data_IF_026115323030
#
_entry.id   IF_026115323030
#
_cell.length_a   1.000
_cell.length_b   1.000
_cell.length_c   1.000
_cell.angle_alpha   90.00
_cell.angle_beta   90.00
_cell.angle_gamma   90.00
#
_symmetry.space_group_name_H-M   'P 1'
#
loop_
_entity.id
_entity.type
_entity.pdbx_description
1 polymer ?
#
# COMPACT_ATOMS: atom_id res chain seq x y z
N UNK A 1 -2.52 18.96 7.88
CA UNK A 1 -2.41 19.08 6.87
C UNK A 1 -2.54 18.44 6.00
N UNK A 2 -3.47 17.93 4.42
CA UNK A 2 -3.34 17.04 3.57
C UNK A 2 -3.35 18.17 2.27
N UNK A 3 -2.33 17.27 1.90
CA UNK A 3 -1.59 17.54 0.68
C UNK A 3 -1.91 16.41 -0.73
N UNK A 4 -2.60 16.52 -1.84
CA UNK A 4 -2.87 15.37 -2.52
C UNK A 4 -2.07 15.92 -3.88
N UNK A 5 -1.05 15.39 -4.94
CA UNK A 5 -1.05 15.90 -6.20
C UNK A 5 -1.51 14.46 -7.19
N UNK A 6 -1.88 14.95 -8.37
CA UNK A 6 -1.60 14.14 -9.27
C UNK A 6 -0.57 14.09 -10.24
N UNK A 7 0.30 13.60 -10.01
CA UNK A 7 1.58 13.58 -10.46
C UNK A 7 2.37 12.25 -10.49
N UNK A 8 3.48 11.15 -11.02
CA UNK A 8 4.31 10.82 -10.99
C UNK A 8 5.04 11.01 -9.68
N UNK A 9 5.02 9.85 -9.74
CA UNK A 9 5.67 9.77 -7.68
C UNK A 9 7.43 9.88 -7.69
N UNK A 10 7.66 9.44 -8.91
CA UNK A 10 9.31 9.20 -9.16
C UNK A 10 9.38 10.94 -9.31
N UNK A 11 8.76 11.70 -10.00
CA UNK A 11 9.44 13.24 -10.16
C UNK A 11 8.49 13.97 -8.50
N UNK A 12 7.72 13.82 -8.13
CA UNK A 12 7.59 14.31 -7.17
C UNK A 12 7.83 14.03 -5.70
N UNK A 13 8.19 13.14 -5.80
CA UNK A 13 8.90 12.59 -4.27
C UNK A 13 10.59 13.39 -4.15
N UNK A 14 10.80 14.00 -5.70
CA UNK A 14 12.29 14.92 -5.08
C UNK A 14 11.90 16.21 -4.90
N UNK A 15 11.25 16.64 -5.05
CA UNK A 15 10.18 17.57 -4.46
C UNK A 15 10.01 17.69 -3.03
N UNK A 16 9.45 16.93 -2.23
CA UNK A 16 9.34 16.64 -0.53
C UNK A 16 10.61 16.81 -0.42
N UNK A 17 10.59 17.51 0.97
CA UNK A 17 12.25 17.95 1.96
C UNK A 17 12.71 16.58 2.34
N UNK A 18 14.18 16.63 2.36
CA UNK A 18 14.34 15.85 3.23
C UNK A 18 14.13 16.32 4.86
N UNK A 19 13.88 14.28 5.36
CA UNK A 19 13.56 14.18 6.69
C UNK A 19 11.97 15.14 6.62
N UNK A 20 11.23 14.45 6.29
CA UNK A 20 10.06 15.57 6.62
C UNK A 20 8.54 14.72 6.66
N UNK A 21 9.10 13.05 6.53
CA UNK A 21 8.30 12.20 6.62
C UNK A 21 8.26 11.17 8.28
N UNK A 22 7.14 11.19 8.02
CA UNK A 22 7.05 10.45 10.06
C UNK A 22 7.06 9.06 9.04
N UNK A 23 5.96 8.55 8.49
CA UNK A 23 5.91 7.14 8.14
C UNK A 23 5.26 7.06 6.62
N UNK A 24 6.01 5.84 5.81
CA UNK A 24 5.59 5.49 4.60
C UNK A 24 4.56 4.79 4.72
N UNK A 25 3.33 4.66 3.86
CA UNK A 25 2.51 3.29 3.36
C UNK A 25 2.31 3.25 2.04
N UNK A 26 2.75 2.46 1.55
CA UNK A 26 2.42 2.44 -0.13
C UNK A 26 1.55 0.69 -0.64
N UNK A 27 1.21 0.94 -1.55
CA UNK A 27 0.59 -0.07 -1.78
C UNK A 27 0.92 -0.37 -3.11
N UNK A 28 2.06 -0.37 -3.99
CA UNK A 28 2.57 -0.34 -5.06
C UNK A 28 2.39 -1.16 -6.34
N UNK A 29 2.83 -0.75 -7.60
CA UNK A 29 1.96 -2.11 -8.47
C UNK A 29 2.65 -3.34 -7.76
N UNK A 30 2.08 -4.72 -8.12
CA UNK A 30 2.39 -6.03 -8.12
C UNK A 30 3.15 -6.35 -9.25
N UNK A 31 4.50 -6.96 -9.31
CA UNK A 31 4.91 -7.76 -10.37
C UNK A 31 4.40 -9.36 -10.44
N UNK A 32 3.46 -9.13 -11.28
CA UNK A 32 2.59 -10.44 -11.81
C UNK A 32 3.23 -11.24 -12.86
N UNK A 33 4.08 -12.13 -13.22
CA UNK A 33 4.13 -12.75 -13.81
C UNK A 33 2.94 -13.16 -15.14
N UNK A 34 3.57 -12.93 -16.27
CA UNK A 34 2.29 -13.25 -17.07
C UNK A 34 2.12 -15.07 -16.74
N UNK A 35 1.15 -15.15 -16.31
CA UNK A 35 0.53 -16.73 -15.70
C UNK A 35 -0.63 -17.07 -17.14
N UNK A 36 -0.36 -16.95 -18.06
CA UNK A 36 -1.10 -17.56 -19.14
C UNK A 36 -1.91 -18.69 -18.80
N UNK A 37 -3.37 -18.22 -18.47
CA UNK A 37 -4.36 -19.01 -17.70
C UNK A 37 -5.57 -18.54 -18.31
N UNK A 38 -5.86 -19.92 -19.41
CA UNK A 38 -7.44 -19.77 -19.73
C UNK A 38 -7.91 -20.66 -18.55
N UNK A 39 -8.10 -19.91 -17.73
CA UNK A 39 -9.16 -20.51 -16.32
C UNK A 39 -10.65 -20.32 -16.27
N UNK A 40 -11.23 -21.51 -15.34
CA UNK A 40 -12.69 -21.62 -15.31
C UNK A 40 -13.44 -19.96 -14.78
N UNK A 41 -12.72 -19.24 -15.39
CA UNK A 41 -13.24 -17.74 -14.61
C UNK A 41 -14.41 -16.82 -15.83
N UNK A 42 -15.61 -16.70 -15.12
CA UNK A 42 -16.34 -15.56 -15.83
C UNK A 42 -15.61 -14.34 -16.48
N UNK A 43 -16.62 -13.30 -16.74
CA UNK A 43 -16.42 -12.14 -17.99
C UNK A 43 -15.29 -11.41 -16.80
N UNK A 44 -16.28 -11.24 -15.45
CA UNK A 44 -15.68 -10.43 -14.64
C UNK A 44 -14.12 -10.53 -14.18
N UNK A 45 -13.92 -11.62 -13.92
CA UNK A 45 -12.42 -12.32 -13.66
C UNK A 45 -11.53 -11.91 -14.43
N UNK A 46 -11.87 -11.40 -15.87
CA UNK A 46 -11.10 -11.11 -17.01
C UNK A 46 -11.21 -9.80 -16.85
N UNK A 47 -12.24 -9.04 -16.90
CA UNK A 47 -12.16 -7.70 -17.01
C UNK A 47 -11.41 -7.24 -15.92
N UNK A 48 -11.32 -7.51 -14.77
CA UNK A 48 -10.68 -7.27 -13.35
C UNK A 48 -8.65 -7.54 -14.21
N UNK A 49 -8.80 -8.69 -14.58
CA UNK A 49 -7.52 -8.50 -14.64
C UNK A 49 -6.69 -7.48 -16.28
N UNK A 50 -7.62 -7.91 -17.24
CA UNK A 50 -7.94 -6.85 -18.13
C UNK A 50 -7.76 -5.32 -17.69
N UNK A 51 -8.13 -4.37 -16.17
CA UNK A 51 -8.14 -3.42 -15.78
C UNK A 51 -6.60 -3.31 -15.45
N UNK A 52 -5.93 -4.20 -14.58
CA UNK A 52 -5.32 -4.32 -14.05
C UNK A 52 -3.40 -4.19 -14.93
N UNK A 53 -4.15 -5.10 -15.82
CA UNK A 53 -2.80 -4.80 -17.11
C UNK A 53 -3.08 -3.45 -18.02
N UNK A 54 -4.45 -3.10 -18.18
CA UNK A 54 -4.34 -1.74 -18.72
C UNK A 54 -4.09 -0.54 -18.04
N UNK A 55 -4.13 -0.76 -17.03
CA UNK A 55 -3.66 0.38 -15.61
C UNK A 55 -1.94 0.16 -15.03
N UNK A 56 -1.20 -0.66 -15.71
CA UNK A 56 0.40 -0.54 -15.76
C UNK A 56 0.21 -1.35 -14.10
N UNK A 57 -0.64 -2.27 -13.01
CA UNK A 57 -0.60 -2.31 -11.84
C UNK A 57 -0.06 -4.03 -11.67
N UNK A 58 0.76 -3.81 -13.04
CA UNK A 58 1.30 -5.33 -12.99
C UNK A 58 2.65 -5.51 -13.35
N UNK A 59 3.47 -4.57 -13.77
CA UNK A 59 5.02 -4.53 -13.93
C UNK A 59 5.92 -4.04 -12.64
N UNK A 60 5.18 -4.18 -11.42
CA UNK A 60 6.40 -3.87 -10.38
C UNK A 60 6.29 -2.60 -10.47
N UNK A 61 7.58 -2.03 -9.14
CA UNK A 61 7.86 -0.25 -9.76
C UNK A 61 9.55 -0.98 -10.08
N UNK A 62 10.06 0.67 -10.43
CA UNK A 62 11.22 0.83 -10.79
C UNK A 62 12.09 0.73 -8.82
N UNK A 63 12.78 -0.21 -8.63
CA UNK A 63 13.39 0.20 -6.97
C UNK A 63 14.51 1.72 -7.04
N UNK A 64 14.31 2.52 -7.92
CA UNK A 64 15.24 3.82 -7.59
C UNK A 64 14.28 4.32 -6.77
N UNK A 65 12.85 4.31 -6.85
CA UNK A 65 12.51 5.27 -5.67
C UNK A 65 12.21 5.17 -4.33
N UNK A 66 12.99 4.04 -4.01
CA UNK A 66 13.63 3.44 -2.58
C UNK A 66 14.90 4.49 -1.97
N UNK A 67 15.49 4.53 -2.53
CA UNK A 67 16.55 6.00 -1.96
C UNK A 67 15.31 6.94 -2.08
N UNK A 68 14.84 7.82 -2.73
CA UNK A 68 13.96 8.75 -2.67
C UNK A 68 12.87 9.02 -1.30
N UNK A 69 12.65 7.18 -0.88
CA UNK A 69 11.87 7.39 0.39
C UNK A 69 12.25 7.03 1.16
N UNK A 70 14.10 6.63 1.45
CA UNK A 70 14.32 6.71 2.53
C UNK A 70 14.52 8.59 3.14
N UNK A 71 15.07 8.99 2.01
CA UNK A 71 14.93 10.49 1.80
C UNK A 71 14.61 11.30 2.67
N UNK A 72 13.32 11.05 2.38
CA UNK A 72 12.40 12.17 2.65
C UNK A 72 11.96 11.77 4.04
N UNK A 73 12.01 10.62 4.54
CA UNK A 73 12.02 9.69 6.20
C UNK A 73 12.77 10.42 7.23
N UNK A 74 12.34 11.07 8.23
CA UNK A 74 13.09 11.28 9.09
C UNK A 74 13.64 10.15 9.58
N UNK A 75 13.24 8.90 9.44
CA UNK A 75 13.60 7.72 10.07
C UNK A 75 12.74 6.37 8.96
N UNK A 76 13.80 5.76 8.90
CA UNK A 76 12.95 5.01 7.78
C UNK A 76 11.93 4.07 8.77
N UNK A 77 11.00 3.72 8.22
CA UNK A 77 9.72 3.86 9.03
C UNK A 77 8.41 3.92 8.02
N UNK A 78 8.54 2.14 7.26
CA UNK A 78 7.73 2.04 5.90
C UNK A 78 6.55 0.61 5.69
N UNK A 79 5.54 0.90 5.55
CA UNK A 79 5.07 -0.37 5.04
C UNK A 79 4.92 -0.42 4.12
N UNK A 80 5.15 -1.44 3.26
CA UNK A 80 4.99 -1.80 1.64
C UNK A 80 4.09 -2.99 1.43
N UNK A 81 2.95 -2.98 1.25
CA UNK A 81 2.34 -4.34 0.24
C UNK A 81 3.05 -4.35 -0.79
N UNK A 82 3.08 -6.13 -1.32
CA UNK A 82 3.26 -7.45 -2.02
C UNK A 82 3.11 -8.03 -2.32
N UNK A 83 3.22 -8.81 -3.66
CA UNK A 83 3.62 -9.98 -3.76
C UNK A 83 4.83 -11.14 -3.38
N UNK A 84 4.53 -12.24 -3.25
CA UNK A 84 5.44 -13.12 -3.05
C UNK A 84 7.32 -13.03 -4.11
N UNK A 85 6.85 -12.32 -4.98
CA UNK A 85 7.52 -11.96 -5.72
C UNK A 85 9.04 -11.16 -5.80
N UNK A 86 8.16 -10.07 -5.17
CA UNK A 86 8.70 -8.38 -4.92
C UNK A 86 9.50 -8.58 -2.99
N UNK A 87 9.28 -9.68 -2.80
CA UNK A 87 9.69 -9.33 -0.95
C UNK A 87 11.05 -9.27 -0.75
N UNK A 88 11.66 -10.06 -1.95
CA UNK A 88 13.45 -10.23 -1.43
C UNK A 88 13.83 -8.95 -1.99
N UNK A 89 13.44 -8.51 -2.96
CA UNK A 89 13.74 -7.16 -3.26
C UNK A 89 13.73 -6.17 -2.13
N UNK A 90 12.44 -5.97 -1.82
CA UNK A 90 12.56 -4.90 -0.92
C UNK A 90 13.38 -5.48 0.64
N UNK A 91 13.95 -7.17 0.88
CA UNK A 91 14.31 -6.93 2.18
C UNK A 91 15.31 -6.71 1.93
N UNK A 92 15.97 -7.06 0.58
CA UNK A 92 17.76 -6.93 0.76
C UNK A 92 18.15 -5.75 0.29
N UNK A 93 16.93 -5.08 -0.14
CA UNK A 93 17.52 -3.02 -0.02
C UNK A 93 17.53 -2.45 1.16
N UNK A 94 16.20 -2.66 1.95
CA UNK A 94 15.94 -2.28 3.24
C UNK A 94 16.84 -3.04 4.95
N UNK A 95 17.11 -4.32 4.86
CA UNK A 95 18.17 -4.73 5.38
C UNK A 95 19.31 -4.49 5.14
N UNK A 96 20.30 -4.13 4.13
CA UNK A 96 21.44 -3.61 3.47
C UNK A 96 21.58 -1.77 3.88
N UNK A 97 20.72 -1.23 4.41
CA UNK A 97 20.31 -0.13 5.06
C UNK A 97 19.93 -0.11 6.75
N UNK A 98 20.28 -1.36 7.02
CA UNK A 98 20.11 -1.17 8.63
C UNK A 98 18.52 -1.34 9.36
N UNK A 99 17.98 -1.33 7.98
CA UNK A 99 16.82 -1.86 8.69
C UNK A 99 16.12 -2.90 9.38
N UNK A 100 15.28 -2.69 10.66
CA UNK A 100 15.17 -4.38 10.97
C UNK A 100 13.37 -4.66 10.02
N UNK A 101 13.50 -5.61 9.60
CA UNK A 101 12.30 -6.10 9.10
C UNK A 101 11.14 -7.20 9.52
N UNK A 102 9.62 -6.71 9.25
CA UNK A 102 8.68 -7.59 10.22
C UNK A 102 7.86 -7.80 8.94
N UNK A 103 7.62 -9.02 8.62
CA UNK A 103 6.51 -9.62 7.78
C UNK A 103 5.32 -9.67 8.27
N UNK A 104 3.95 -8.95 7.63
CA UNK A 104 2.57 -8.92 8.19
C UNK A 104 1.93 -9.60 6.89
N UNK A 105 0.57 -10.02 7.29
CA UNK A 105 0.02 -11.38 6.19
C UNK A 105 -1.84 -10.60 6.29
N UNK A 106 -2.31 -10.09 5.36
CA UNK A 106 -3.62 -10.33 5.22
C UNK A 106 -4.30 -11.20 4.33
N UNK A 107 -4.94 -11.99 5.81
CA UNK A 107 -5.83 -13.28 5.09
C UNK A 107 -7.45 -12.94 4.73
N UNK A 108 -7.58 -13.14 3.53
CA UNK A 108 -9.21 -12.89 2.94
C UNK A 108 -9.72 -14.31 3.40
N UNK A 109 -10.84 -13.95 3.89
CA UNK A 109 -11.53 -14.75 4.13
C UNK A 109 -13.20 -15.58 3.10
N UNK A 110 -12.37 -14.59 1.79
CA UNK A 110 -13.45 -14.73 0.76
C UNK A 110 -12.97 -14.51 -0.76
N UNK A 111 -11.68 -15.04 -0.58
CA UNK A 111 -10.96 -14.91 -1.89
C UNK A 111 -11.40 -15.73 -3.09
N UNK A 112 -10.88 -14.71 -4.76
CA UNK A 112 -11.22 -15.59 -5.52
C UNK A 112 -11.18 -17.13 -5.82
N UNK A 113 -12.13 -17.78 -6.00
CA UNK A 113 -11.52 -19.12 -6.16
C UNK A 113 -10.56 -19.39 -7.23
N UNK A 114 -9.60 -19.92 -7.19
CA UNK A 114 -8.62 -20.70 -7.66
C UNK A 114 -8.96 -21.72 -8.75
N UNK A 115 -8.65 -21.95 -9.95
CA UNK A 115 -8.53 -23.21 -10.92
C UNK A 115 -7.05 -23.56 -11.33
N UNK A 116 -7.06 -24.70 -11.11
CA UNK A 116 -5.50 -25.01 -11.74
C UNK A 116 -4.73 -25.51 -10.34
N UNK A 117 -4.18 -25.99 -10.35
CA UNK A 117 -3.37 -26.84 -9.60
C UNK A 117 -2.51 -25.74 -8.45
N UNK A 118 -2.97 -24.98 -7.96
CA UNK A 118 -2.48 -23.80 -7.30
C UNK A 118 -3.22 -23.48 -6.19
N UNK A 119 -2.66 -22.87 -5.05
CA UNK A 119 -3.07 -22.75 -3.43
C UNK A 119 -3.96 -21.52 -3.79
N UNK A 120 -5.18 -21.16 -3.02
CA UNK A 120 -6.05 -19.91 -3.43
C UNK A 120 -4.87 -18.67 -3.21
N UNK A 121 -5.36 -17.94 -3.49
CA UNK A 121 -4.38 -16.75 -3.59
C UNK A 121 -5.53 -15.57 -2.42
N UNK A 122 -5.31 -16.25 -1.45
CA UNK A 122 -5.94 -16.13 0.11
C UNK A 122 -4.90 -14.83 0.92
N UNK A 123 -3.86 -14.64 0.38
CA UNK A 123 -2.67 -14.10 1.41
C UNK A 123 -2.41 -12.76 0.76
N UNK A 124 -2.26 -11.62 1.15
CA UNK A 124 -1.06 -10.94 0.97
C UNK A 124 -0.36 -10.41 1.96
N UNK A 125 0.58 -9.93 1.28
CA UNK A 125 2.36 -9.71 2.23
C UNK A 125 2.20 -8.37 2.33
N UNK A 126 2.31 -7.78 3.35
CA UNK A 126 2.93 -6.32 4.35
C UNK A 126 4.20 -6.63 4.80
N UNK A 127 5.27 -6.02 4.34
CA UNK A 127 6.06 -5.78 5.21
C UNK A 127 6.62 -4.11 5.54
N UNK A 128 7.12 -4.25 7.03
CA UNK A 128 7.43 -3.33 8.07
C UNK A 128 8.53 -3.18 8.19
N UNK A 129 9.52 -2.00 7.37
CA UNK A 129 10.84 -1.62 7.45
C UNK A 129 10.98 -0.84 8.56
N UNK A 130 11.62 -0.16 9.93
CA UNK A 130 12.28 0.33 10.64
C UNK A 130 13.57 0.56 11.18
N UNK A 131 13.97 1.50 10.92
CA UNK A 131 15.59 2.23 11.59
C UNK A 131 15.32 1.97 13.35
N UNK A 132 16.67 1.60 13.34
CA UNK A 132 16.69 1.29 15.05
C UNK A 132 16.31 2.85 15.97
N UNK A 133 15.99 2.68 16.57
CA UNK A 133 15.17 3.56 18.00
C UNK A 133 13.79 4.00 16.99
N UNK A 134 12.98 3.78 15.97
CA UNK A 134 11.73 4.02 15.68
C UNK A 134 10.74 3.16 16.67
N UNK A 135 9.82 3.47 17.19
CA UNK A 135 8.91 3.09 18.50
C UNK A 135 7.76 2.39 17.67
N UNK A 136 7.54 1.46 18.00
CA UNK A 136 5.88 0.71 17.78
C UNK A 136 5.54 0.53 19.21
N UNK A 137 4.03 1.99 18.63
CA UNK A 137 2.93 2.06 19.52
C UNK A 137 1.99 1.17 19.56
N UNK A 138 1.09 1.54 20.29
CA UNK A 138 -0.53 0.70 20.06
C UNK A 138 -0.50 -0.46 21.59
N UNK A 139 -1.43 -1.17 21.55
CA UNK A 139 -1.84 -2.24 22.23
C UNK A 139 -0.96 -3.55 21.77
N UNK A 140 -0.88 -4.51 22.88
CA UNK A 140 -0.96 -5.96 22.39
C UNK A 140 -1.81 -6.38 21.29
N UNK A 141 -3.07 -6.08 21.00
CA UNK A 141 -3.75 -6.63 20.01
C UNK A 141 -3.36 -5.76 18.96
N UNK A 142 -3.41 -4.32 18.87
CA UNK A 142 -2.64 -3.92 17.44
C UNK A 142 -1.89 -4.68 16.77
N UNK A 143 -0.62 -5.02 17.61
CA UNK A 143 0.94 -5.34 17.50
C UNK A 143 0.79 -6.69 16.58
N UNK A 144 -0.43 -7.28 16.32
CA UNK A 144 -0.70 -8.75 15.61
C UNK A 144 -0.06 -8.34 14.44
N UNK A 145 0.68 -9.30 13.78
CA UNK A 145 1.29 -9.50 12.45
C UNK A 145 0.40 -10.30 11.22
N UNK A 146 -0.78 -10.46 11.96
CA UNK A 146 -1.38 -10.85 10.68
C UNK A 146 -3.32 -10.15 10.73
N UNK A 147 -3.83 -10.12 9.65
CA UNK A 147 -5.09 -9.62 9.60
C UNK A 147 -5.96 -10.69 8.95
N UNK A 148 -7.52 -10.44 9.51
CA UNK A 148 -7.98 -11.54 9.05
C UNK A 148 -9.13 -10.97 8.82
N UNK A 149 -9.78 -10.79 7.09
CA UNK A 149 -11.38 -9.72 6.94
C UNK A 149 -11.47 -10.44 5.54
N UNK A 150 -12.54 -10.57 4.88
CA UNK A 150 -12.77 -10.31 3.93
C UNK A 150 -12.65 -9.12 2.92
N UNK A 151 -12.17 -9.54 1.57
CA UNK A 151 -11.99 -8.60 0.26
C UNK A 151 -13.18 -7.49 0.91
N UNK A 152 -12.54 -5.98 0.59
CA UNK A 152 -13.81 -4.65 0.61
C UNK A 152 -14.52 -4.78 -0.83
N UNK A 153 -15.32 -5.87 -1.07
CA UNK A 153 -16.08 -5.78 -2.41
C UNK A 153 -17.26 -4.46 -2.18
N UNK A 154 -17.88 -4.18 -1.12
CA UNK A 154 -18.70 -2.64 -1.00
C UNK A 154 -17.86 -1.42 -1.43
N UNK A 155 -16.42 -1.24 -1.01
CA UNK A 155 -15.85 0.06 -1.06
C UNK A 155 -15.08 0.18 -2.60
N UNK A 156 -14.71 -1.28 -2.84
CA UNK A 156 -14.38 -1.05 -4.75
C UNK A 156 -15.57 -1.18 -5.50
N UNK A 157 -16.45 -1.53 -5.52
CA UNK A 157 -17.64 -1.02 -6.23
C UNK A 157 -17.96 0.87 -6.12
N UNK A 158 -18.26 1.04 -4.52
CA UNK A 158 -18.11 2.15 -3.75
C UNK A 158 -17.22 3.62 -4.65
N UNK A 159 -16.27 3.05 -5.05
CA UNK A 159 -15.11 3.95 -5.42
C UNK A 159 -14.41 3.54 -6.48
N UNK A 160 -15.11 2.90 -7.01
CA UNK A 160 -14.21 2.23 -8.55
C UNK A 160 -12.63 2.11 -8.78
N UNK A 161 -12.26 1.79 -7.55
CA UNK A 161 -11.05 0.98 -7.84
C UNK A 161 -10.69 -0.58 -7.41
N UNK A 162 -9.98 -1.26 -8.01
CA UNK A 162 -9.95 -2.51 -8.31
C UNK A 162 -9.55 -3.11 -6.44
N UNK A 163 -8.36 -2.15 -6.12
CA UNK A 163 -7.78 -2.91 -5.22
C UNK A 163 -7.43 -2.06 -3.84
N UNK A 164 -8.73 -1.48 -3.37
CA UNK A 164 -9.12 -1.34 -2.03
C UNK A 164 -8.64 -1.88 -0.74
N UNK A 165 -7.82 -1.05 0.06
CA UNK A 165 -7.32 -1.59 0.93
C UNK A 165 -8.22 -1.55 2.31
N UNK A 166 -8.25 -2.80 3.24
CA UNK A 166 -9.41 -2.57 4.41
C UNK A 166 -9.07 -1.22 4.89
N UNK A 167 -9.78 -0.18 5.27
CA UNK A 167 -9.60 0.95 6.59
C UNK A 167 -9.38 0.95 7.49
N UNK A 168 -9.78 -0.16 8.11
CA UNK A 168 -9.23 -0.56 9.65
C UNK A 168 -7.74 -1.52 9.46
N UNK A 169 -7.23 -2.07 9.17
CA UNK A 169 -5.92 -2.56 8.43
C UNK A 169 -4.91 -1.36 8.60
N UNK A 170 -5.29 -0.09 7.48
CA UNK A 170 -4.61 1.21 7.67
C UNK A 170 -4.38 2.35 8.83
N UNK A 171 -5.99 2.09 9.62
CA UNK A 171 -6.15 2.76 11.18
C UNK A 171 -4.68 2.39 11.72
N UNK A 172 -4.53 0.72 11.63
CA UNK A 172 -4.04 0.24 13.10
C UNK A 172 -2.69 0.45 12.61
N UNK A 173 -1.82 0.12 11.31
CA UNK A 173 -0.54 0.16 10.94
C UNK A 173 0.03 2.15 11.26
N UNK A 174 -0.73 3.30 10.74
CA UNK A 174 -0.97 4.34 11.49
C UNK A 174 -1.01 4.31 12.68
N UNK A 175 -1.89 3.95 13.15
CA UNK A 175 -1.62 3.97 15.12
C UNK A 175 -0.59 3.44 15.79
N UNK A 176 0.32 2.26 14.83
CA UNK A 176 1.56 1.54 15.69
C UNK A 176 2.53 2.18 15.29
N UNK A 177 2.52 3.22 13.98
CA UNK A 177 3.82 3.58 13.69
C UNK A 177 3.82 5.32 13.60
N UNK A 178 2.71 5.95 13.80
CA UNK A 178 3.01 7.97 14.09
C UNK A 178 2.31 7.80 15.42
N UNK A 179 2.71 9.27 15.19
CA UNK A 179 2.00 9.81 16.48
C UNK A 179 1.21 10.83 15.73
N UNK A 180 -0.24 11.53 17.06
CA UNK A 180 -1.16 12.02 16.35
C UNK A 180 -0.05 13.64 15.58
N UNK A 181 -0.48 14.25 14.43
CA UNK A 181 0.29 14.98 13.70
C UNK A 181 1.18 15.29 13.13
N UNK A 182 1.65 13.89 13.24
CA UNK A 182 3.10 13.14 11.97
C UNK A 182 2.74 13.25 10.73
N UNK A 183 3.45 13.29 9.75
CA UNK A 183 3.33 13.25 8.53
C UNK A 183 3.20 11.75 7.69
N UNK A 184 2.30 11.16 7.10
CA UNK A 184 2.08 10.08 6.51
C UNK A 184 1.75 10.24 5.21
N UNK A 185 2.73 9.46 4.64
CA UNK A 185 3.10 9.87 2.85
C UNK A 185 2.70 8.26 2.37
N UNK A 186 2.25 7.97 1.67
CA UNK A 186 1.47 7.15 0.26
C UNK A 186 1.32 7.45 -1.38
N UNK A 187 2.24 7.35 -1.93
CA UNK A 187 2.92 7.69 -2.99
C UNK A 187 2.13 6.81 -4.52
N UNK A 188 1.38 6.02 -3.73
CA UNK A 188 0.56 4.97 -4.60
C UNK A 188 -0.81 4.83 -4.22
N UNK A 189 -1.23 6.27 -3.79
CA UNK A 189 -2.91 6.27 -3.07
C UNK A 189 -4.16 5.51 -3.63
N UNK A 190 -3.89 5.72 -4.70
CA UNK A 190 -4.78 4.81 -5.38
C UNK A 190 -6.16 5.51 -5.05
N UNK A 191 -7.38 5.00 -4.43
CA UNK A 191 -8.90 5.38 -4.04
C UNK A 191 -8.77 5.83 -2.65
N UNK A 192 -7.36 6.47 -2.15
CA UNK A 192 -6.65 7.54 -1.08
C UNK A 192 -7.47 6.93 0.45
N UNK A 193 -7.23 5.01 0.72
CA UNK A 193 -7.80 4.60 1.83
C UNK A 193 -6.40 5.29 3.26
N UNK A 194 -5.57 5.82 2.43
CA UNK A 194 -4.37 5.78 3.61
C UNK A 194 -4.49 7.73 3.81
N UNK A 195 -5.14 8.21 3.03
CA UNK A 195 -5.59 9.62 3.32
C UNK A 195 -6.75 9.71 4.46
N UNK A 196 -7.58 8.98 3.95
CA UNK A 196 -8.92 9.10 4.65
C UNK A 196 -8.53 8.05 6.60
N UNK A 197 -7.62 7.32 6.38
CA UNK A 197 -6.91 7.03 7.44
C UNK A 197 -6.14 7.84 8.22
N UNK A 198 -5.43 8.23 7.68
CA UNK A 198 -4.56 9.76 8.48
C UNK A 198 -5.26 10.87 9.10
N UNK A 199 -6.23 10.99 7.98
CA UNK A 199 -6.92 12.29 8.78
C UNK A 199 -8.18 11.91 9.77
N UNK A 200 -8.86 10.82 9.77
CA UNK A 200 -9.37 10.12 10.96
C UNK A 200 -8.65 9.80 12.18
N UNK A 201 -7.30 9.99 11.98
CA UNK A 201 -6.17 9.58 13.24
C UNK A 201 -5.91 10.90 13.51
N UNK A 202 -6.27 11.95 12.96
CA UNK A 202 -5.66 13.20 13.27
C UNK A 202 -3.86 13.51 12.89
N UNK A 203 -3.33 12.78 11.20
CA UNK A 203 -2.05 12.66 10.95
C UNK A 203 -2.33 13.83 9.75
N UNK A 204 -0.96 14.15 9.47
CA UNK A 204 -0.59 15.30 8.20
C UNK A 204 -0.61 13.46 7.44
N UNK A 205 -1.17 14.25 6.34
CA UNK A 205 -1.03 13.11 4.81
C UNK A 205 -0.22 13.70 3.42
N UNK A 206 0.56 13.43 2.89
CA UNK A 206 0.59 13.59 1.58
C UNK A 206 0.77 12.30 0.80
N UNK A 207 -0.45 12.81 -0.43
CA UNK A 207 -0.60 11.28 -1.26
C UNK A 207 -0.51 11.70 -3.02
N UNK A 208 0.06 10.87 -3.26
CA UNK A 208 0.33 11.11 -4.83
C UNK A 208 -0.28 9.71 -5.54
N UNK A 209 -1.01 10.36 -6.75
CA UNK A 209 -1.59 9.12 -7.61
C UNK A 209 -1.53 9.58 -9.70
N UNK A 210 -1.16 9.01 -10.05
CA UNK A 210 -0.62 9.27 -11.38
C UNK A 210 -1.79 9.20 -12.18
N UNK A 211 -2.44 8.15 -12.16
CA UNK A 211 -4.14 8.34 -12.64
C UNK A 211 -5.26 9.42 -12.02
N UNK A 212 -5.65 10.11 -13.12
CA UNK A 212 -6.63 11.45 -12.76
C UNK A 212 -7.76 10.89 -12.44
N UNK A 213 -8.15 9.70 -12.88
CA UNK A 213 -9.77 9.11 -12.45
C UNK A 213 -9.66 8.46 -10.82
N UNK A 214 -8.39 8.26 -10.32
CA UNK A 214 -7.79 7.49 -8.97
C UNK A 214 -7.90 8.60 -8.26
N UNK A 215 -7.07 9.57 -8.66
CA UNK A 215 -6.70 11.12 -8.03
C UNK A 215 -7.92 11.52 -7.40
N UNK A 216 -8.90 11.97 -8.27
CA UNK A 216 -10.08 12.66 -8.31
C UNK A 216 -10.93 11.93 -7.56
N UNK A 217 -11.18 10.29 -7.15
CA UNK A 217 -11.73 9.40 -6.20
C UNK A 217 -11.26 9.73 -5.34
N UNK A 218 -10.02 9.82 -4.75
CA UNK A 218 -9.31 9.92 -3.80
C UNK A 218 -9.59 11.11 -2.83
N UNK A 219 -9.56 12.51 -3.76
CA UNK A 219 -9.61 13.86 -3.47
C UNK A 219 -11.07 13.87 -2.65
N UNK A 220 -12.08 13.50 -3.57
CA UNK A 220 -13.29 13.65 -3.09
C UNK A 220 -13.49 12.34 -1.54
N UNK A 221 -12.48 11.57 -1.80
CA UNK A 221 -12.89 10.50 -0.30
C UNK A 221 -12.37 11.07 0.69
N UNK A 222 -11.13 11.68 0.98
CA UNK A 222 -10.24 12.06 2.12
C UNK A 222 -10.80 13.23 2.10
N UNK A 223 -11.49 15.05 1.57
CA UNK A 223 -11.77 15.93 1.68
C UNK A 223 -13.74 15.50 2.00
N UNK A 224 -14.18 14.69 1.37
CA UNK A 224 -15.56 14.61 1.70
C UNK A 224 -16.36 13.91 3.28
#
# INVERSE_FOLDING_TARGET
>A
MIELYNADCYEKLKEIPDNSVDLVIIDPPYDILDCGGGGCFGSEAREYHNELYSGGLTKGIDVAILPELMRVMCKANIYIWCNKNQLRQYIDYFENNRCATELLTWHKTNPVPTCNNKYLSDTEYLLYFREKGVPIFGSYDTKRKFYVTPTNKADKKLWGHPTVKPLNIIKNLITNSSLPGGVVLDCFMGSGTTGVAAKELGRSFIGIELDEKYFRTAEKRING
#
